data_IF_579484115365
#
_entry.id   IF_579484115365
#
_cell.length_a   1.000
_cell.length_b   1.000
_cell.length_c   1.000
_cell.angle_alpha   90.00
_cell.angle_beta   90.00
_cell.angle_gamma   90.00
#
_symmetry.space_group_name_H-M   'P 1'
#
loop_
_entity.id
_entity.type
_entity.pdbx_description
1 polymer ?
#
# COMPACT_ATOMS: atom_id res chain seq x y z
N UNK A 1 14.10 -47.89 -44.77
CA UNK A 1 13.85 -47.30 -43.22
C UNK A 1 12.18 -48.05 -43.01
N UNK A 2 11.70 -48.74 -42.10
CA UNK A 2 10.73 -48.41 -41.58
C UNK A 2 10.36 -47.73 -40.82
N UNK A 3 9.16 -46.61 -41.33
CA UNK A 3 8.90 -45.65 -40.40
C UNK A 3 7.97 -46.21 -39.33
N UNK A 4 7.06 -45.97 -38.08
CA UNK A 4 6.46 -46.23 -37.07
C UNK A 4 5.20 -45.49 -37.99
N UNK A 5 4.35 -46.72 -38.38
CA UNK A 5 2.60 -46.06 -38.48
C UNK A 5 1.73 -46.07 -37.06
N UNK A 6 1.13 -45.35 -37.26
CA UNK A 6 0.24 -44.67 -35.83
C UNK A 6 -1.19 -45.05 -36.38
N UNK A 7 -2.11 -45.59 -36.27
CA UNK A 7 -3.96 -45.40 -36.53
C UNK A 7 -4.64 -44.41 -35.63
N UNK A 8 -3.77 -43.32 -36.00
CA UNK A 8 -4.47 -41.80 -34.77
C UNK A 8 -3.58 -41.10 -34.31
N UNK A 9 -4.84 -39.79 -34.29
CA UNK A 9 -3.20 -38.54 -33.18
C UNK A 9 -3.73 -38.96 -31.78
N UNK A 10 -3.10 -39.39 -30.83
CA UNK A 10 -3.41 -39.18 -29.66
C UNK A 10 -1.99 -38.77 -28.73
N UNK A 11 -1.82 -37.18 -28.97
CA UNK A 11 -1.28 -36.16 -28.31
C UNK A 11 -0.80 -36.62 -26.59
N UNK A 12 -2.01 -37.11 -26.04
CA UNK A 12 -1.34 -37.10 -24.57
C UNK A 12 -0.54 -38.33 -24.25
N UNK A 13 -0.86 -39.64 -25.11
CA UNK A 13 -0.71 -40.59 -25.15
C UNK A 13 0.98 -40.52 -25.48
N UNK A 14 1.15 -39.62 -26.68
CA UNK A 14 2.75 -39.70 -27.52
C UNK A 14 2.83 -38.46 -26.53
N UNK A 15 2.95 -37.64 -25.52
CA UNK A 15 3.53 -36.96 -24.25
C UNK A 15 4.06 -38.01 -22.83
N UNK A 16 2.76 -38.34 -22.93
CA UNK A 16 3.46 -39.50 -21.98
C UNK A 16 4.58 -40.82 -22.21
N UNK A 17 4.44 -41.24 -23.65
CA UNK A 17 5.46 -42.23 -23.95
C UNK A 17 6.98 -41.21 -23.86
N UNK A 18 6.45 -40.12 -24.69
CA UNK A 18 8.05 -39.33 -24.41
C UNK A 18 8.27 -38.81 -23.38
N UNK A 19 7.74 -38.65 -22.40
CA UNK A 19 8.70 -38.20 -21.11
C UNK A 19 8.91 -39.19 -20.23
N UNK A 20 8.11 -40.88 -20.47
CA UNK A 20 8.98 -42.01 -19.99
C UNK A 20 10.24 -42.39 -20.50
N UNK A 21 10.43 -41.73 -21.94
CA UNK A 21 11.63 -41.99 -22.72
C UNK A 21 12.58 -41.20 -22.40
N UNK A 22 12.42 -39.60 -21.93
CA UNK A 22 13.31 -38.77 -21.25
C UNK A 22 13.63 -38.98 -19.66
N UNK A 23 13.10 -39.56 -19.26
CA UNK A 23 12.79 -39.76 -18.00
C UNK A 23 14.01 -41.15 -17.70
N UNK A 24 13.64 -42.49 -18.25
CA UNK A 24 14.52 -43.75 -18.38
C UNK A 24 16.29 -43.56 -19.17
N UNK A 25 16.02 -42.39 -19.86
CA UNK A 25 17.44 -42.56 -20.66
C UNK A 25 18.17 -41.20 -19.74
N UNK A 26 17.63 -40.44 -18.89
CA UNK A 26 18.30 -39.22 -18.46
C UNK A 26 18.64 -38.34 -19.25
N UNK A 27 17.44 -37.64 -20.09
CA UNK A 27 17.85 -37.37 -21.13
C UNK A 27 18.33 -35.49 -20.76
N UNK A 28 17.41 -35.23 -19.76
CA UNK A 28 17.67 -33.84 -19.51
C UNK A 28 19.42 -33.55 -18.80
N UNK A 29 19.97 -34.73 -18.12
CA UNK A 29 21.20 -35.10 -17.33
C UNK A 29 22.35 -34.63 -18.04
N UNK A 30 21.84 -35.94 -19.19
CA UNK A 30 22.71 -35.85 -20.28
C UNK A 30 22.73 -34.23 -21.62
N UNK A 31 21.78 -33.93 -21.19
CA UNK A 31 21.68 -32.56 -21.96
C UNK A 31 22.38 -31.00 -21.15
N UNK A 32 22.98 -31.29 -20.06
CA UNK A 32 24.21 -30.88 -19.65
C UNK A 32 25.23 -31.69 -19.71
N UNK A 33 25.46 -32.53 -19.07
CA UNK A 33 26.86 -33.53 -18.94
C UNK A 33 27.68 -33.30 -20.45
N UNK A 34 26.80 -33.84 -21.10
CA UNK A 34 27.52 -33.61 -22.71
C UNK A 34 27.70 -31.97 -23.51
N UNK A 35 27.68 -30.63 -22.75
CA UNK A 35 27.94 -29.68 -22.58
C UNK A 35 29.34 -29.50 -21.45
N UNK A 36 30.12 -30.50 -20.62
CA UNK A 36 30.60 -29.99 -19.98
C UNK A 36 32.13 -28.99 -20.41
N UNK A 37 32.05 -28.14 -20.01
CA UNK A 37 33.22 -27.27 -20.23
C UNK A 37 33.07 -26.18 -21.32
N UNK A 38 31.89 -26.37 -21.84
CA UNK A 38 31.02 -24.78 -22.77
C UNK A 38 30.55 -23.91 -22.12
N UNK A 39 30.38 -22.83 -22.95
CA UNK A 39 29.97 -21.42 -22.44
C UNK A 39 28.59 -21.98 -21.78
N UNK A 40 28.83 -21.28 -20.35
CA UNK A 40 27.74 -21.57 -19.43
C UNK A 40 26.64 -20.01 -20.20
N UNK A 41 25.57 -20.91 -20.17
CA UNK A 41 24.06 -19.79 -20.10
C UNK A 41 23.48 -19.74 -18.33
N UNK A 42 23.98 -18.70 -17.73
CA UNK A 42 23.09 -19.01 -16.61
C UNK A 42 21.52 -18.21 -16.51
N UNK A 43 20.70 -19.32 -16.03
CA UNK A 43 18.93 -19.38 -15.66
C UNK A 43 19.05 -19.13 -14.27
N UNK A 44 17.96 -17.99 -13.62
CA UNK A 44 17.59 -18.04 -12.76
C UNK A 44 15.50 -18.32 -12.54
N UNK A 45 15.68 -19.64 -11.41
CA UNK A 45 14.08 -19.61 -11.47
C UNK A 45 14.06 -18.81 -10.29
N UNK A 46 12.61 -18.34 -10.63
CA UNK A 46 12.28 -17.42 -9.41
C UNK A 46 11.97 -18.55 -8.62
N UNK A 47 11.66 -18.69 -7.43
CA UNK A 47 11.05 -19.59 -6.91
C UNK A 47 9.33 -19.55 -5.72
N UNK A 48 8.77 -20.38 -6.78
CA UNK A 48 7.09 -20.40 -6.06
C UNK A 48 6.96 -20.81 -4.50
N UNK A 49 6.28 -20.06 -3.96
CA UNK A 49 5.38 -20.30 -2.87
C UNK A 49 4.84 -21.66 -2.57
N UNK A 50 5.37 -22.61 -2.33
CA UNK A 50 4.55 -24.13 -1.88
C UNK A 50 2.97 -24.22 -1.30
N UNK A 51 2.62 -23.14 -1.16
CA UNK A 51 1.23 -22.94 -0.01
C UNK A 51 0.03 -23.31 -0.84
N UNK A 52 0.37 -23.32 -2.16
CA UNK A 52 -1.29 -23.35 -3.14
C UNK A 52 -0.91 -23.91 -4.06
N UNK A 53 -1.95 -25.01 -4.74
CA UNK A 53 -2.25 -25.54 -6.18
C UNK A 53 -1.48 -24.37 -7.26
N UNK A 54 -1.01 -25.40 -7.94
CA UNK A 54 -0.54 -24.76 -9.15
C UNK A 54 -1.83 -24.52 -10.29
N UNK A 55 -2.03 -22.89 -10.78
CA UNK A 55 -2.67 -22.83 -11.47
C UNK A 55 -1.89 -22.38 -13.16
N UNK A 56 -2.59 -22.30 -14.14
CA UNK A 56 -2.57 -21.77 -15.64
C UNK A 56 -1.04 -21.02 -15.31
N UNK A 57 -1.56 -20.23 -15.19
CA UNK A 57 -0.29 -18.92 -14.98
C UNK A 57 0.96 -19.52 -14.62
N UNK A 58 1.45 -20.68 -13.93
CA UNK A 58 2.25 -20.90 -13.56
C UNK A 58 3.05 -22.05 -14.95
N UNK A 59 1.90 -22.55 -15.44
CA UNK A 59 1.96 -23.57 -16.87
C UNK A 59 2.58 -22.66 -18.19
N UNK A 60 2.39 -21.39 -18.03
CA UNK A 60 2.57 -20.75 -18.91
C UNK A 60 4.22 -19.87 -19.19
N UNK A 61 4.65 -18.94 -17.06
CA UNK A 61 5.45 -19.08 -17.20
C UNK A 61 7.04 -19.95 -17.43
N UNK A 62 6.46 -21.25 -17.33
CA UNK A 62 7.56 -22.43 -16.84
C UNK A 62 7.67 -22.86 -18.14
N UNK A 63 6.76 -23.05 -19.62
CA UNK A 63 6.82 -23.01 -20.78
C UNK A 63 7.98 -22.17 -21.17
N UNK A 64 7.52 -20.70 -20.70
CA UNK A 64 8.89 -19.62 -21.68
C UNK A 64 9.71 -19.67 -20.56
N UNK A 65 9.78 -20.70 -19.65
CA UNK A 65 11.26 -20.35 -18.87
C UNK A 65 11.82 -21.42 -19.31
N UNK A 66 11.41 -22.87 -20.42
CA UNK A 66 12.13 -23.61 -20.77
C UNK A 66 12.41 -23.49 -21.97
N UNK A 67 11.76 -22.88 -23.29
CA UNK A 67 11.81 -22.31 -23.96
C UNK A 67 13.33 -22.07 -24.32
N UNK A 68 13.77 -21.15 -24.01
CA UNK A 68 14.96 -20.36 -23.72
C UNK A 68 16.11 -21.24 -23.32
N UNK A 69 16.50 -21.91 -22.72
CA UNK A 69 17.21 -22.69 -21.84
C UNK A 69 17.53 -23.74 -23.16
N UNK A 70 16.04 -24.29 -23.49
CA UNK A 70 16.36 -25.37 -24.28
C UNK A 70 17.14 -24.79 -25.81
N UNK A 71 16.85 -24.06 -26.05
CA UNK A 71 17.53 -23.41 -27.38
C UNK A 71 18.69 -23.12 -27.19
N UNK A 72 18.89 -22.03 -25.93
CA UNK A 72 20.75 -22.06 -25.58
C UNK A 72 21.46 -23.58 -25.75
N UNK A 73 20.95 -24.68 -25.16
CA UNK A 73 21.53 -25.84 -24.97
C UNK A 73 21.66 -26.34 -26.23
N UNK A 74 20.46 -26.08 -27.23
CA UNK A 74 20.58 -26.50 -28.74
C UNK A 74 21.98 -25.87 -29.16
N UNK A 75 22.12 -24.27 -28.98
CA UNK A 75 23.18 -23.08 -29.67
C UNK A 75 24.44 -23.74 -28.90
N UNK A 76 24.68 -25.16 -27.99
CA UNK A 76 25.82 -25.44 -27.58
C UNK A 76 26.45 -24.97 -26.34
N UNK A 77 25.16 -24.35 -25.32
CA UNK A 77 25.89 -23.75 -24.12
C UNK A 77 25.75 -24.80 -22.79
N UNK A 78 26.38 -24.62 -21.82
CA UNK A 78 25.98 -25.78 -20.85
C UNK A 78 24.97 -24.83 -19.87
N UNK A 79 23.56 -25.67 -19.70
CA UNK A 79 22.61 -24.79 -19.25
C UNK A 79 22.21 -25.12 -17.98
N UNK A 80 22.68 -25.55 -16.51
CA UNK A 80 22.22 -25.67 -15.30
C UNK A 80 20.77 -25.49 -15.17
N UNK A 81 20.11 -25.90 -14.55
CA UNK A 81 18.78 -24.92 -14.09
C UNK A 81 18.43 -26.16 -13.22
N UNK A 82 18.11 -25.28 -12.11
CA UNK A 82 18.07 -25.25 -10.31
C UNK A 82 16.67 -24.76 -10.10
N UNK A 83 15.75 -25.90 -9.29
CA UNK A 83 14.58 -25.02 -8.90
C UNK A 83 14.70 -24.76 -7.42
N UNK A 84 13.88 -24.15 -6.88
CA UNK A 84 13.57 -23.28 -5.72
C UNK A 84 12.29 -22.79 -5.13
N UNK A 85 11.97 -23.23 -3.41
CA UNK A 85 11.01 -22.79 -2.82
C UNK A 85 10.97 -21.47 -2.16
N UNK A 86 10.06 -20.77 -2.35
CA UNK A 86 9.96 -19.66 -1.01
C UNK A 86 9.01 -19.81 -0.05
N UNK A 87 9.68 -20.27 1.08
CA UNK A 87 8.94 -20.84 2.25
C UNK A 87 9.06 -19.81 3.53
N UNK A 88 9.41 -18.32 3.03
CA UNK A 88 8.48 -18.21 4.50
C UNK A 88 7.57 -16.89 4.05
N UNK A 89 7.52 -15.91 5.38
CA UNK A 89 7.20 -14.67 5.14
C UNK A 89 4.96 -14.82 5.59
N UNK A 90 3.96 -14.10 5.23
CA UNK A 90 3.32 -13.97 5.38
C UNK A 90 2.11 -14.79 5.00
N UNK A 91 1.92 -14.66 3.88
CA UNK A 91 0.96 -15.65 3.08
C UNK A 91 1.05 -17.53 3.58
N UNK A 92 2.22 -17.92 4.21
CA UNK A 92 2.07 -19.19 5.01
C UNK A 92 1.90 -18.68 6.22
N UNK A 93 2.42 -17.71 7.06
CA UNK A 93 1.79 -17.35 8.40
C UNK A 93 0.40 -17.64 8.57
N UNK A 94 -0.33 -16.35 7.86
CA UNK A 94 -1.56 -16.49 7.70
C UNK A 94 -2.54 -17.49 7.66
N UNK A 95 -1.98 -18.59 6.59
CA UNK A 95 -2.32 -20.18 6.11
C UNK A 95 -2.59 -20.74 7.20
N UNK A 96 -1.49 -20.21 8.05
CA UNK A 96 -1.38 -21.73 9.26
C UNK A 96 -1.87 -21.34 10.58
N UNK A 97 -2.35 -19.99 10.50
CA UNK A 97 -2.92 -19.30 11.92
C UNK A 97 -4.89 -19.42 11.53
N UNK A 98 -4.93 -19.37 10.26
CA UNK A 98 -6.33 -19.54 9.79
C UNK A 98 -6.71 -21.65 9.97
N UNK A 99 -5.78 -22.22 9.59
CA UNK A 99 -6.23 -23.89 9.77
C UNK A 99 -6.20 -24.28 11.34
N UNK A 100 -5.20 -23.61 12.19
CA UNK A 100 -5.05 -23.73 13.08
C UNK A 100 -6.42 -22.57 14.29
N UNK A 101 -6.71 -21.94 14.10
CA UNK A 101 -8.00 -20.97 14.47
C UNK A 101 -7.14 -20.07 15.54
N UNK A 102 -5.95 -19.52 15.32
CA UNK A 102 -5.14 -18.93 16.38
C UNK A 102 -5.27 -17.36 15.54
N UNK A 103 -4.48 -16.31 16.10
CA UNK A 103 -3.96 -15.08 16.19
C UNK A 103 -2.75 -14.91 16.06
N UNK A 104 -2.12 -13.31 15.82
CA UNK A 104 -0.80 -13.95 16.04
C UNK A 104 -0.67 -13.36 17.95
N UNK A 105 -1.51 -12.97 18.46
CA UNK A 105 -1.59 -12.87 19.68
C UNK A 105 -1.23 -14.16 20.63
N UNK A 106 -2.06 -15.18 19.88
CA UNK A 106 -2.23 -16.07 20.55
C UNK A 106 -0.57 -17.25 20.52
N UNK A 107 0.29 -16.53 19.62
CA UNK A 107 1.70 -17.06 19.40
C UNK A 107 2.97 -16.87 20.73
N UNK A 108 3.00 -17.93 21.17
CA UNK A 108 3.58 -17.74 22.63
C UNK A 108 3.29 -17.98 23.74
N UNK A 109 1.73 -17.83 23.90
CA UNK A 109 0.88 -17.99 24.65
C UNK A 109 -0.29 -19.30 24.70
N UNK A 110 -1.02 -19.77 23.85
CA UNK A 110 -1.57 -21.29 23.52
C UNK A 110 -1.10 -21.74 22.57
N UNK A 111 0.55 -21.67 21.83
CA UNK A 111 1.38 -22.41 20.79
C UNK A 111 2.80 -22.05 20.92
N UNK A 112 3.38 -22.83 21.47
CA UNK A 112 4.86 -22.10 21.26
C UNK A 112 5.07 -21.28 19.81
N UNK A 113 6.43 -20.65 19.95
CA UNK A 113 7.11 -20.34 18.81
C UNK A 113 7.74 -21.02 17.78
N UNK A 114 8.12 -22.32 18.07
CA UNK A 114 9.04 -23.69 18.09
C UNK A 114 7.76 -24.02 17.42
N UNK A 115 6.50 -24.57 17.89
CA UNK A 115 5.71 -25.57 17.52
C UNK A 115 4.69 -24.85 16.03
N UNK A 116 4.66 -23.35 16.22
CA UNK A 116 3.95 -22.72 14.87
C UNK A 116 5.32 -22.57 14.00
N UNK A 117 6.29 -22.73 14.13
CA UNK A 117 7.27 -22.63 12.59
C UNK A 117 7.52 -23.85 12.31
N UNK A 118 7.27 -25.06 13.14
CA UNK A 118 7.73 -26.30 12.74
C UNK A 118 6.09 -26.53 11.64
N UNK A 119 4.80 -26.00 12.11
CA UNK A 119 4.02 -26.13 11.61
C UNK A 119 3.88 -25.11 10.16
N UNK A 120 4.63 -23.72 10.06
CA UNK A 120 4.47 -23.16 9.17
C UNK A 120 5.60 -24.12 8.30
N UNK A 121 6.56 -24.38 8.51
CA UNK A 121 7.75 -25.44 7.92
C UNK A 121 6.77 -26.88 7.09
N UNK A 122 5.60 -27.54 8.22
CA UNK A 122 5.50 -28.17 7.20
C UNK A 122 4.13 -27.91 6.11
N UNK A 123 3.76 -27.15 6.49
CA UNK A 123 2.70 -26.60 5.51
C UNK A 123 3.14 -26.17 4.06
N UNK A 124 4.28 -25.63 4.36
CA UNK A 124 4.91 -24.86 2.67
C UNK A 124 5.34 -26.16 2.20
N UNK A 125 6.09 -27.47 2.49
CA UNK A 125 5.97 -28.29 2.04
C UNK A 125 4.73 -29.19 1.39
N UNK A 126 3.45 -28.90 1.87
CA UNK A 126 2.29 -29.97 1.64
C UNK A 126 2.14 -29.83 -0.10
N UNK A 127 2.43 -28.92 -0.57
CA UNK A 127 1.49 -29.04 -2.14
C UNK A 127 3.14 -29.30 -3.14
N UNK A 128 4.47 -29.56 -2.49
CA UNK A 128 5.61 -29.64 -3.80
C UNK A 128 4.91 -31.12 -4.98
N UNK A 129 4.79 -31.73 -3.65
CA UNK A 129 4.21 -33.48 -5.28
C UNK A 129 3.38 -32.71 -6.18
N UNK A 130 2.03 -32.16 -5.89
CA UNK A 130 1.57 -31.78 -6.82
C UNK A 130 1.98 -30.78 -8.00
N UNK A 131 3.10 -29.87 -7.81
CA UNK A 131 3.97 -29.29 -8.00
C UNK A 131 5.19 -29.76 -8.93
N UNK A 132 5.53 -30.81 -8.39
CA UNK A 132 6.58 -31.55 -9.29
C UNK A 132 6.23 -32.49 -10.78
N UNK A 133 4.73 -32.69 -9.93
CA UNK A 133 4.05 -33.73 -11.21
C UNK A 133 3.99 -33.14 -12.42
N UNK A 134 3.38 -31.28 -12.07
CA UNK A 134 2.70 -30.44 -12.94
C UNK A 134 4.24 -30.17 -14.28
N UNK A 135 5.46 -29.93 -12.77
CA UNK A 135 6.39 -29.53 -13.38
C UNK A 135 6.62 -30.91 -15.05
N UNK A 136 6.35 -32.25 -14.53
CA UNK A 136 7.08 -33.07 -15.48
C UNK A 136 5.87 -33.26 -16.18
N UNK A 137 4.64 -32.95 -16.37
CA UNK A 137 3.64 -32.99 -17.13
C UNK A 137 3.64 -32.20 -18.03
N UNK A 138 4.16 -30.82 -18.42
CA UNK A 138 4.54 -30.13 -18.91
C UNK A 138 5.50 -29.91 -19.68
N UNK A 139 6.83 -31.04 -19.31
CA UNK A 139 7.85 -31.07 -20.11
C UNK A 139 9.28 -29.79 -19.47
N UNK A 140 8.86 -29.61 -18.18
CA UNK A 140 9.76 -28.44 -17.79
C UNK A 140 10.98 -28.98 -17.37
N UNK A 141 12.08 -29.55 -18.27
CA UNK A 141 13.43 -29.39 -17.28
C UNK A 141 14.24 -28.78 -16.62
N UNK A 142 14.04 -28.98 -15.29
CA UNK A 142 14.50 -28.26 -13.98
C UNK A 142 15.34 -29.07 -13.10
N UNK A 143 16.08 -29.33 -12.29
CA UNK A 143 16.51 -29.90 -10.95
C UNK A 143 15.79 -30.12 -9.93
N UNK A 144 14.79 -31.06 -9.93
CA UNK A 144 13.83 -31.12 -8.63
C UNK A 144 14.28 -31.89 -7.16
N UNK A 145 15.22 -32.25 -7.41
CA UNK A 145 15.38 -33.30 -6.73
C UNK A 145 16.50 -32.79 -5.45
N UNK A 146 17.35 -31.82 -5.83
CA UNK A 146 18.57 -30.49 -4.65
C UNK A 146 17.75 -29.26 -5.34
N UNK A 147 16.48 -29.31 -4.42
CA UNK A 147 16.15 -27.77 -4.92
C UNK A 147 16.56 -26.85 -4.23
N UNK A 148 16.95 -25.66 -4.03
CA UNK A 148 17.23 -24.48 -3.07
C UNK A 148 15.90 -24.13 -2.15
N UNK A 149 16.15 -23.97 -0.67
CA UNK A 149 14.91 -23.97 -0.03
C UNK A 149 15.42 -22.62 1.12
N UNK A 150 14.36 -21.61 1.04
CA UNK A 150 14.71 -20.44 1.90
C UNK A 150 14.78 -20.82 3.23
N UNK A 151 14.32 -21.41 3.97
CA UNK A 151 14.08 -22.29 5.23
C UNK A 151 15.46 -23.10 5.97
N UNK A 152 16.49 -23.09 4.54
CA UNK A 152 17.78 -24.21 5.17
C UNK A 152 18.57 -23.23 5.17
N UNK A 153 19.28 -23.85 6.26
CA UNK A 153 20.38 -23.05 7.55
C UNK A 153 21.72 -22.13 6.16
N UNK A 154 21.60 -23.24 5.22
CA UNK A 154 22.48 -22.33 4.34
C UNK A 154 22.45 -20.93 3.76
N UNK A 155 21.17 -21.20 2.93
CA UNK A 155 20.59 -20.00 2.39
C UNK A 155 20.31 -19.03 3.15
N UNK A 156 19.85 -19.30 4.66
CA UNK A 156 19.84 -17.88 5.64
C UNK A 156 20.87 -17.69 5.90
N UNK A 157 22.09 -18.38 5.95
CA UNK A 157 23.22 -17.96 6.42
C UNK A 157 23.93 -17.16 5.55
N UNK A 158 23.45 -17.03 4.62
CA UNK A 158 24.24 -16.38 2.60
C UNK A 158 23.16 -14.68 3.17
N UNK A 159 22.16 -14.73 3.49
CA UNK A 159 21.10 -13.49 3.33
C UNK A 159 21.49 -12.83 5.07
N UNK A 160 22.24 -13.65 5.78
CA UNK A 160 22.92 -12.79 6.69
C UNK A 160 23.82 -11.93 6.41
N UNK A 161 24.84 -13.03 5.66
CA UNK A 161 26.07 -12.23 4.93
C UNK A 161 25.55 -11.10 3.97
N UNK A 162 24.81 -11.17 3.29
CA UNK A 162 24.58 -10.12 2.55
C UNK A 162 24.08 -8.82 3.69
N UNK A 163 23.35 -9.06 4.51
CA UNK A 163 22.87 -7.93 5.65
C UNK A 163 23.73 -7.04 6.10
N UNK A 164 24.53 -8.59 6.70
CA UNK A 164 25.98 -7.71 6.85
C UNK A 164 26.69 -6.80 5.86
N UNK A 165 26.79 -6.99 4.76
CA UNK A 165 27.35 -6.34 4.07
C UNK A 165 26.79 -4.66 3.63
N UNK A 166 26.05 -5.06 3.74
CA UNK A 166 25.18 -3.80 3.14
C UNK A 166 25.28 -2.85 4.72
N UNK A 167 25.04 -3.41 5.32
CA UNK A 167 25.21 -2.80 6.80
C UNK A 167 26.71 -2.31 6.67
N UNK A 168 27.48 -2.76 6.59
CA UNK A 168 29.11 -2.59 6.78
C UNK A 168 29.38 -1.01 5.59
N UNK A 169 28.37 -1.04 4.56
CA UNK A 169 27.93 -0.13 3.69
C UNK A 169 27.59 1.25 4.55
N UNK A 170 26.78 1.27 5.25
CA UNK A 170 26.27 2.20 6.31
C UNK A 170 24.72 2.23 5.35
N UNK A 171 24.04 1.22 4.39
CA UNK A 171 23.29 1.47 3.90
C UNK A 171 21.76 0.62 4.41
N UNK A 172 22.33 0.30 6.19
CA UNK A 172 21.05 -0.06 6.68
C UNK A 172 21.16 0.96 7.61
N UNK A 173 20.15 1.60 8.36
CA UNK A 173 19.53 2.51 9.48
C UNK A 173 18.19 2.24 9.70
N UNK A 174 17.85 2.63 11.31
CA UNK A 174 16.83 2.49 11.93
C UNK A 174 16.27 3.91 11.69
N UNK A 175 15.19 3.86 11.72
CA UNK A 175 14.32 5.02 11.55
C UNK A 175 12.87 4.86 12.20
N UNK A 176 12.25 6.06 12.08
CA UNK A 176 10.60 6.60 12.60
C UNK A 176 10.01 6.83 11.15
N UNK A 177 9.20 6.00 10.70
CA UNK A 177 7.74 6.47 9.47
C UNK A 177 6.96 6.06 9.39
N UNK A 178 5.96 6.91 9.02
CA UNK A 178 4.66 6.51 8.71
C UNK A 178 5.09 5.12 7.27
N UNK A 179 4.29 3.92 7.86
CA UNK A 179 3.99 2.86 6.80
C UNK A 179 3.11 2.51 6.74
N UNK A 180 2.35 1.78 5.55
CA UNK A 180 1.21 1.23 5.47
C UNK A 180 1.18 -0.01 6.71
N UNK A 181 0.39 0.06 7.78
CA UNK A 181 0.40 -1.42 8.32
C UNK A 181 -1.07 -2.07 8.54
N UNK A 182 -0.92 -3.36 8.22
CA UNK A 182 -2.18 -4.33 8.26
C UNK A 182 -2.80 -4.83 9.86
N UNK A 183 -3.58 -4.01 10.67
CA UNK A 183 -4.23 -4.27 11.77
C UNK A 183 -3.91 -5.76 12.31
N UNK A 184 -4.62 -6.70 11.41
CA UNK A 184 -5.15 -7.88 11.20
C UNK A 184 -3.55 -9.06 11.37
N UNK A 185 -2.18 -8.53 11.05
CA UNK A 185 -1.24 -9.09 10.47
C UNK A 185 -0.19 -8.28 11.60
N UNK A 186 -0.69 -7.47 12.56
CA UNK A 186 0.17 -6.51 13.16
C UNK A 186 1.85 -6.12 12.91
N UNK A 187 1.99 -6.25 11.51
CA UNK A 187 3.16 -5.87 11.34
C UNK A 187 3.10 -4.24 10.06
N UNK A 188 3.98 -3.58 9.65
CA UNK A 188 4.12 -3.04 8.59
C UNK A 188 3.76 -3.24 7.14
N UNK A 189 3.90 -3.20 6.15
CA UNK A 189 3.25 -4.11 4.88
C UNK A 189 4.69 -3.31 3.83
N UNK A 190 5.23 -3.66 3.12
CA UNK A 190 6.20 -2.93 1.52
C UNK A 190 4.94 -2.65 0.79
N UNK A 191 6.05 -1.66 -0.08
CA UNK A 191 5.32 -1.13 -1.47
C UNK A 191 4.42 -2.31 -2.12
N UNK A 192 5.93 -3.55 -2.81
CA UNK A 192 4.89 -4.51 -3.23
C UNK A 192 3.63 -5.44 -3.19
N UNK A 193 3.48 -5.60 -1.50
CA UNK A 193 2.31 -6.18 -1.00
C UNK A 193 1.11 -5.40 -1.39
N UNK A 194 0.96 -3.95 -1.22
CA UNK A 194 0.25 -3.24 -1.34
C UNK A 194 -0.30 -2.89 -2.49
N UNK A 195 0.23 -3.50 -3.50
CA UNK A 195 0.07 -3.31 -5.21
C UNK A 195 0.16 -5.17 -5.71
N UNK A 196 -0.39 -5.78 -5.03
CA UNK A 196 -0.78 -7.38 -5.24
C UNK A 196 -1.71 -7.29 -5.59
N UNK A 197 -2.52 -7.80 -6.03
CA UNK A 197 -4.38 -7.86 -7.24
C UNK A 197 -5.16 -8.18 -5.73
N UNK A 198 -5.93 -7.50 -6.02
CA UNK A 198 -7.31 -7.71 -4.86
C UNK A 198 -6.49 -6.74 -3.37
N UNK A 199 -5.60 -5.95 -3.27
CA UNK A 199 -5.41 -5.64 -2.17
C UNK A 199 -6.40 -3.50 -2.33
N UNK A 200 -5.97 -3.16 -3.14
CA UNK A 200 -7.26 -2.08 -3.93
C UNK A 200 -8.56 -2.68 -3.94
N UNK A 201 -9.30 -2.05 -3.12
CA UNK A 201 -10.83 -2.51 -3.37
C UNK A 201 -11.55 -1.05 -3.51
N UNK A 202 -12.52 -0.86 -3.68
CA UNK A 202 -13.82 0.08 -4.23
C UNK A 202 -14.43 0.02 -2.77
N UNK A 203 -14.23 1.20 -1.68
CA UNK A 203 -15.07 0.48 -0.49
C UNK A 203 -15.66 2.05 0.04
N UNK A 204 -16.84 2.61 0.55
CA UNK A 204 -17.74 3.34 1.01
C UNK A 204 -17.29 3.92 1.94
N UNK A 205 -16.53 5.36 2.17
CA UNK A 205 -15.95 5.82 3.40
C UNK A 205 -16.58 6.68 4.01
N UNK A 206 -17.10 6.95 5.12
CA UNK A 206 -17.50 8.24 5.88
C UNK A 206 -16.34 9.55 5.70
N UNK A 207 -17.26 10.32 5.07
CA UNK A 207 -16.46 11.59 4.92
C UNK A 207 -17.42 12.75 5.97
N UNK A 208 -16.35 14.25 6.33
CA UNK A 208 -16.84 14.88 7.39
C UNK A 208 -15.88 16.01 6.45
N UNK A 209 -16.96 17.21 6.71
CA UNK A 209 -15.85 18.27 6.49
C UNK A 209 -16.11 18.85 8.02
N UNK A 210 -14.93 18.89 9.16
CA UNK A 210 -14.60 20.11 10.00
C UNK A 210 -14.37 21.70 10.05
N UNK A 211 -15.32 22.06 11.17
CA UNK A 211 -15.38 23.24 11.20
C UNK A 211 -14.05 23.19 12.13
N UNK A 212 -12.92 24.35 12.62
CA UNK A 212 -12.02 24.87 13.12
C UNK A 212 -11.95 25.67 13.59
N UNK A 213 -12.55 26.49 14.61
CA UNK A 213 -12.93 27.91 15.40
C UNK A 213 -11.14 28.70 15.36
N UNK A 214 -11.04 29.52 14.57
CA UNK A 214 -10.39 30.26 14.46
C UNK A 214 -9.78 31.18 16.10
N UNK A 215 -8.50 31.04 16.23
CA UNK A 215 -8.61 32.21 17.86
C UNK A 215 -8.61 33.36 17.41
N UNK A 216 -9.40 34.81 17.57
CA UNK A 216 -9.22 36.02 17.38
C UNK A 216 -8.12 36.40 17.31
N UNK A 217 -7.41 36.38 18.51
CA UNK A 217 -6.06 37.36 18.55
C UNK A 217 -5.07 37.11 17.73
N UNK A 218 -4.95 35.99 17.11
CA UNK A 218 -4.07 35.73 15.92
C UNK A 218 -4.70 35.77 14.60
N UNK A 219 -5.70 36.72 14.37
CA UNK A 219 -6.12 36.52 12.98
C UNK A 219 -5.36 38.24 12.43
N UNK A 220 -5.33 38.04 11.24
CA UNK A 220 -4.61 39.11 10.51
C UNK A 220 -5.59 40.12 10.38
N UNK A 221 -5.07 41.65 9.96
CA UNK A 221 -6.01 43.06 9.99
C UNK A 221 -7.22 42.83 9.18
N UNK A 222 -7.09 42.11 8.30
CA UNK A 222 -7.53 41.29 7.06
C UNK A 222 -9.20 40.79 7.52
N UNK A 223 -8.87 40.05 8.28
CA UNK A 223 -9.32 38.92 8.79
C UNK A 223 -10.08 39.24 10.20
N UNK A 224 -9.71 40.77 10.97
CA UNK A 224 -10.55 40.74 12.42
C UNK A 224 -11.32 41.48 12.15
N UNK A 225 -12.42 41.58 13.16
CA UNK A 225 -14.32 42.23 13.00
C UNK A 225 -14.73 41.30 12.22
N UNK A 226 -14.82 40.16 11.60
CA UNK A 226 -15.60 39.51 10.84
C UNK A 226 -16.13 39.06 11.50
N UNK A 227 -16.27 38.78 13.13
CA UNK A 227 -16.75 37.62 13.67
C UNK A 227 -16.52 36.54 13.58
N UNK A 228 -16.95 35.30 14.27
CA UNK A 228 -16.09 34.04 14.22
C UNK A 228 -15.77 33.35 13.02
N UNK A 229 -14.64 33.33 12.90
CA UNK A 229 -14.12 32.50 11.47
C UNK A 229 -13.67 30.92 12.16
N UNK A 230 -14.55 29.97 11.38
CA UNK A 230 -13.68 28.76 10.85
C UNK A 230 -12.83 28.69 9.86
N UNK A 231 -12.17 27.31 10.10
CA UNK A 231 -11.39 27.17 8.39
C UNK A 231 -12.25 25.46 8.03
N UNK A 232 -12.29 24.77 7.07
CA UNK A 232 -13.06 24.38 6.95
C UNK A 232 -12.02 23.38 6.37
N UNK A 233 -11.59 21.92 7.55
CA UNK A 233 -11.07 21.31 6.70
C UNK A 233 -11.92 19.52 6.13
N UNK A 234 -11.75 19.24 5.01
CA UNK A 234 -12.43 17.60 4.70
C UNK A 234 -11.66 16.22 4.97
N UNK A 235 -11.86 15.73 5.47
CA UNK A 235 -11.76 13.97 5.53
C UNK A 235 -12.20 13.05 4.95
N UNK A 236 -11.64 11.80 4.48
CA UNK A 236 -12.22 10.72 4.71
C UNK A 236 -12.01 9.90 5.39
N UNK A 237 -11.07 10.28 6.64
CA UNK A 237 -10.83 9.27 7.80
C UNK A 237 -11.27 10.25 9.02
N UNK A 238 -12.18 10.29 9.36
CA UNK A 238 -12.96 11.03 10.91
C UNK A 238 -12.23 10.61 11.81
N UNK A 239 -11.60 8.99 11.63
CA UNK A 239 -11.30 8.65 13.14
C UNK A 239 -9.60 9.24 13.56
N UNK A 240 -9.10 9.74 12.28
CA UNK A 240 -7.65 11.03 12.61
C UNK A 240 -8.03 12.26 13.25
N UNK A 241 -8.84 12.76 13.13
CA UNK A 241 -9.27 14.07 14.06
C UNK A 241 -9.25 14.16 15.07
N UNK A 242 -8.85 13.26 16.05
CA UNK A 242 -8.46 13.14 17.96
C UNK A 242 -7.16 13.32 17.34
N UNK A 243 -6.52 13.45 16.50
CA UNK A 243 -5.16 13.45 16.34
C UNK A 243 -4.49 14.42 15.63
N UNK A 244 -5.17 15.72 14.95
CA UNK A 244 -5.20 16.77 14.05
C UNK A 244 -3.69 17.35 15.42
N UNK A 245 -3.28 18.14 14.74
CA UNK A 245 -2.01 18.85 15.15
C UNK A 245 -1.78 20.19 14.22
N UNK A 246 -2.23 20.30 13.50
CA UNK A 246 -2.28 21.18 12.50
C UNK A 246 -2.86 21.36 11.17
N UNK A 247 -3.57 22.32 10.58
CA UNK A 247 -4.16 22.66 9.45
C UNK A 247 -3.07 22.75 8.22
N UNK A 248 -2.91 22.16 7.38
CA UNK A 248 -2.09 22.35 6.21
C UNK A 248 -2.86 23.36 4.56
N UNK A 249 -2.31 24.50 4.27
CA UNK A 249 -2.74 24.64 3.17
C UNK A 249 -1.32 25.53 1.80
N UNK A 250 -2.16 25.40 0.86
CA UNK A 250 -0.75 25.76 -0.24
C UNK A 250 -0.55 27.14 -0.36
N UNK A 251 0.52 27.75 0.09
CA UNK A 251 1.13 29.01 0.48
C UNK A 251 0.43 30.12 -1.42
N UNK A 252 0.44 29.27 -2.31
CA UNK A 252 -0.18 29.87 -3.38
C UNK A 252 -1.55 29.67 -4.04
N UNK A 253 -2.54 28.98 -3.55
CA UNK A 253 -3.52 28.82 -3.57
C UNK A 253 -4.29 29.87 -3.25
N UNK A 254 -5.45 30.32 -3.90
CA UNK A 254 -6.86 31.42 -3.37
C UNK A 254 -7.59 30.66 -3.05
N UNK A 255 -7.51 31.43 -1.65
CA UNK A 255 -8.75 30.86 -0.36
C UNK A 255 -9.80 32.52 -0.61
N UNK A 256 -10.74 31.95 -0.17
CA UNK A 256 -11.98 32.47 0.57
C UNK A 256 -12.47 32.92 1.85
N UNK A 257 -12.95 33.79 1.84
CA UNK A 257 -14.30 33.92 3.21
C UNK A 257 -14.94 34.07 2.41
N UNK A 258 -16.20 33.01 3.52
CA UNK A 258 -17.87 32.86 2.75
C UNK A 258 -18.44 33.07 4.53
N UNK A 259 -19.43 34.19 4.36
CA UNK A 259 -20.45 34.29 5.30
C UNK A 259 -21.76 33.48 4.94
N UNK A 260 -22.17 32.93 5.91
CA UNK A 260 -23.13 32.18 5.40
C UNK A 260 -24.02 31.65 7.02
N UNK A 261 -24.75 30.72 7.09
CA UNK A 261 -25.39 29.87 8.24
C UNK A 261 -24.81 28.29 7.95
N UNK A 262 -24.77 28.11 9.23
CA UNK A 262 -24.64 26.58 9.59
C UNK A 262 -25.87 26.02 9.36
N UNK A 263 -26.24 25.21 8.04
CA UNK A 263 -27.20 24.34 8.10
C UNK A 263 -27.56 23.18 9.18
N UNK A 264 -26.88 23.20 10.09
CA UNK A 264 -27.40 21.84 11.21
C UNK A 264 -27.77 22.72 12.42
N UNK A 265 -27.54 24.13 12.48
CA UNK A 265 -27.47 24.53 13.82
C UNK A 265 -28.42 25.71 13.40
N UNK A 266 -27.98 26.39 12.17
CA UNK A 266 -28.50 27.55 11.38
C UNK A 266 -28.51 28.77 12.49
N UNK A 267 -26.76 29.12 13.28
CA UNK A 267 -26.33 30.12 13.36
C UNK A 267 -25.33 30.77 12.07
N UNK A 268 -25.30 32.18 12.02
CA UNK A 268 -24.27 33.00 11.03
C UNK A 268 -23.07 32.35 11.54
N UNK A 269 -22.68 32.17 10.14
CA UNK A 269 -20.98 31.77 10.66
C UNK A 269 -19.93 32.27 9.54
N UNK A 270 -18.94 32.65 9.54
CA UNK A 270 -17.58 33.02 8.39
C UNK A 270 -17.09 31.52 8.17
N UNK A 271 -16.66 30.91 7.15
CA UNK A 271 -15.71 30.46 7.42
C UNK A 271 -14.73 30.65 5.72
N UNK A 272 -13.69 29.91 6.29
CA UNK A 272 -12.82 29.82 4.75
C UNK A 272 -12.43 28.56 4.30
N UNK A 273 -12.44 28.43 3.11
CA UNK A 273 -11.50 27.52 2.23
C UNK A 273 -11.01 27.66 0.72
N UNK A 274 -10.43 26.82 0.06
CA UNK A 274 -10.09 26.88 -1.27
C UNK A 274 -11.12 27.87 -2.14
N UNK A 275 -11.25 29.18 -3.05
CA UNK A 275 -11.95 29.76 -3.61
C UNK A 275 -12.71 28.49 -5.21
N UNK A 276 -11.56 27.61 -5.58
CA UNK A 276 -12.31 26.85 -6.46
C UNK A 276 -12.93 25.96 -5.89
N UNK A 277 -13.08 25.46 -4.62
CA UNK A 277 -14.08 24.73 -3.89
C UNK A 277 -15.53 25.14 -3.51
N UNK A 278 -15.33 26.76 -3.37
CA UNK A 278 -16.31 27.12 -3.27
C UNK A 278 -17.91 26.48 -4.02
N UNK A 279 -17.61 26.08 -5.11
CA UNK A 279 -18.97 25.75 -5.72
C UNK A 279 -19.34 24.20 -5.36
N UNK A 280 -18.57 23.51 -5.01
CA UNK A 280 -18.47 21.96 -4.66
C UNK A 280 -19.01 22.12 -3.26
N UNK A 281 -18.70 22.82 -2.01
CA UNK A 281 -18.77 22.87 -0.79
C UNK A 281 -20.18 23.47 -0.15
N UNK A 282 -20.47 24.63 -1.43
CA UNK A 282 -21.73 25.38 -1.10
C UNK A 282 -22.53 25.03 -2.82
N UNK A 283 -23.04 23.09 -2.46
CA UNK A 283 -23.70 22.87 -3.78
C UNK A 283 -25.00 22.49 -2.88
N UNK A 284 -26.05 22.64 -3.77
CA UNK A 284 -27.62 21.84 -3.68
C UNK A 284 -28.30 22.11 -2.35
N UNK A 285 -27.69 22.95 -1.18
CA UNK A 285 -28.79 23.41 0.06
C UNK A 285 -28.32 24.99 -0.12
N UNK A 286 -27.44 25.06 -0.58
CA UNK A 286 -27.04 26.74 -0.37
C UNK A 286 -27.09 27.70 -1.70
N UNK A 287 -27.17 28.83 -1.90
CA UNK A 287 -27.28 29.45 -3.21
C UNK A 287 -26.53 30.77 -2.73
N UNK A 288 -25.63 31.11 -4.02
CA UNK A 288 -25.05 32.39 -3.80
C UNK A 288 -25.71 33.97 -3.77
N UNK A 289 -25.80 35.10 -2.82
CA UNK A 289 -26.17 35.81 -3.11
C UNK A 289 -24.76 37.16 -3.74
N UNK A 290 -25.96 38.33 -4.10
CA UNK A 290 -24.61 39.35 -4.62
C UNK A 290 -24.56 40.33 -3.55
N UNK A 291 -25.32 40.34 -2.76
CA UNK A 291 -25.15 41.91 -1.61
C UNK A 291 -25.29 41.16 -0.10
N UNK A 292 -24.06 41.39 0.48
CA UNK A 292 -24.35 40.99 1.95
C UNK A 292 -25.43 41.21 2.80
N UNK A 293 -26.34 42.04 2.60
CA UNK A 293 -27.79 42.33 3.10
C UNK A 293 -28.91 41.28 2.72
N UNK A 294 -28.73 40.54 1.55
CA UNK A 294 -29.51 39.46 1.54
C UNK A 294 -29.41 38.28 2.15
N UNK A 295 -28.62 38.00 2.89
CA UNK A 295 -28.10 37.46 3.86
C UNK A 295 -29.01 37.45 4.86
N UNK A 296 -29.46 38.62 5.89
CA UNK A 296 -30.31 38.85 6.36
C UNK A 296 -31.66 38.57 6.51
N UNK A 297 -32.20 37.83 5.33
CA UNK A 297 -33.45 37.45 4.67
C UNK A 297 -33.47 35.76 5.07
N UNK A 298 -32.45 35.66 5.46
CA UNK A 298 -32.33 33.88 5.65
C UNK A 298 -33.50 34.03 7.39
N UNK A 299 -34.31 32.88 7.16
CA UNK A 299 -34.87 32.10 8.14
C UNK A 299 -34.50 30.83 8.43
N UNK A 300 -34.18 30.50 9.71
CA UNK A 300 -33.92 29.26 10.73
C UNK A 300 -35.12 27.91 9.54
N UNK A 301 -34.26 27.08 8.90
CA UNK A 301 -35.30 25.80 8.47
C UNK A 301 -35.09 26.21 6.83
N UNK A 302 -34.96 27.32 6.41
CA UNK A 302 -35.19 27.52 4.67
C UNK A 302 -34.67 26.83 4.17
N UNK A 303 -35.16 26.14 2.73
CA UNK A 303 -34.50 25.30 1.98
C UNK A 303 -33.54 25.31 1.14
N UNK A 304 -33.34 27.19 1.57
CA UNK A 304 -32.19 27.35 0.74
C UNK A 304 -31.05 28.32 1.50
N UNK A 305 -29.96 27.92 1.86
CA UNK A 305 -28.98 28.58 2.92
C UNK A 305 -28.34 30.01 2.32
N UNK A 306 -28.19 31.25 1.91
CA UNK A 306 -27.38 32.30 1.37
C UNK A 306 -25.83 32.17 1.73
N UNK A 307 -25.35 32.46 0.72
CA UNK A 307 -23.79 32.81 1.06
C UNK A 307 -23.27 34.02 0.16
N UNK A 308 -22.36 34.09 0.79
CA UNK A 308 -21.36 35.69 -0.06
C UNK A 308 -19.96 35.55 0.58
N UNK A 309 -19.31 35.87 -0.52
CA UNK A 309 -17.80 35.99 -0.52
C UNK A 309 -17.09 37.08 -0.27
N UNK A 310 -17.02 37.51 0.80
CA UNK A 310 -16.64 38.31 1.55
C UNK A 310 -15.26 39.01 0.55
N UNK A 311 -14.10 38.23 0.74
CA UNK A 311 -12.49 38.74 0.39
C UNK A 311 -11.72 37.46 0.15
N UNK A 312 -10.92 37.66 -0.60
CA UNK A 312 -9.84 36.55 -1.36
C UNK A 312 -8.32 37.05 -1.10
N UNK A 313 -7.94 36.10 -0.48
CA UNK A 313 -5.96 36.09 0.10
C UNK A 313 -5.50 35.00 -0.62
N UNK A 314 -4.18 35.11 -0.22
CA UNK A 314 -3.40 33.65 -0.82
C UNK A 314 -2.96 33.22 0.31
N UNK A 315 -3.41 31.28 0.49
CA UNK A 315 -2.83 31.37 1.63
C UNK A 315 -1.51 31.07 2.40
N UNK A 316 -0.50 32.04 1.70
CA UNK A 316 0.76 32.44 2.36
C UNK A 316 -0.39 33.32 3.64
N UNK A 317 -1.19 34.13 3.12
CA UNK A 317 -1.75 35.20 4.55
C UNK A 317 -2.73 34.54 5.22
N UNK A 318 -2.52 33.40 5.50
CA UNK A 318 -2.79 32.55 6.37
C UNK A 318 -2.31 31.87 7.57
N UNK A 319 -0.94 31.94 7.14
CA UNK A 319 0.43 31.51 8.01
C UNK A 319 0.42 31.38 9.31
N UNK A 320 0.38 30.68 10.47
CA UNK A 320 0.52 30.77 11.53
C UNK A 320 -0.31 31.21 12.17
N UNK A 321 -1.86 31.49 11.41
CA UNK A 321 -3.09 31.46 12.46
C UNK A 321 -3.39 30.57 13.37
N UNK A 322 -3.52 30.43 14.66
CA UNK A 322 -4.13 29.47 15.48
C UNK A 322 -5.61 28.94 15.41
N UNK A 323 -5.65 28.49 15.96
CA UNK A 323 -7.32 27.74 16.00
C UNK A 323 -7.47 26.70 17.61
N UNK A 324 -8.65 27.05 17.80
CA UNK A 324 -8.63 26.05 18.99
C UNK A 324 -8.64 24.76 18.15
N UNK A 325 -8.29 23.79 19.68
CA UNK A 325 -8.38 22.29 19.52
C UNK A 325 -9.88 21.61 19.05
N UNK A 326 -9.94 20.77 18.02
CA UNK A 326 -10.80 20.26 17.67
C UNK A 326 -11.83 19.63 18.74
N UNK A 327 -10.48 18.64 19.08
CA UNK A 327 -11.04 17.28 20.01
C UNK A 327 -10.40 17.72 21.29
N UNK A 328 -10.78 18.42 22.17
CA UNK A 328 -10.19 18.70 23.64
C UNK A 328 -9.43 17.67 24.20
N UNK A 329 -8.51 16.66 23.48
CA UNK A 329 -8.01 15.48 23.90
C UNK A 329 -6.66 15.28 24.45
N UNK A 330 -5.84 14.98 23.56
CA UNK A 330 -4.35 14.79 24.13
C UNK A 330 -2.92 15.83 22.87
N UNK A 331 -2.07 16.45 23.79
CA UNK A 331 -1.85 17.36 23.05
C UNK A 331 -0.24 16.74 22.58
N UNK A 332 0.04 17.08 21.52
CA UNK A 332 1.43 16.55 21.05
C UNK A 332 2.32 16.51 22.21
N UNK A 333 3.32 15.11 22.00
CA UNK A 333 4.27 14.89 22.77
C UNK A 333 5.26 15.74 22.94
N UNK A 334 6.12 16.23 21.58
CA UNK A 334 6.57 17.17 21.33
C UNK A 334 6.33 18.63 20.46
N UNK A 335 6.77 19.53 21.18
CA UNK A 335 6.65 21.23 20.64
C UNK A 335 5.12 21.38 20.62
N UNK A 336 4.25 20.83 21.62
CA UNK A 336 3.16 21.35 21.97
C UNK A 336 2.87 22.69 21.49
N UNK A 337 3.54 23.62 22.17
CA UNK A 337 3.29 25.30 22.27
C UNK A 337 3.19 25.41 20.40
N UNK A 338 3.60 24.41 19.56
CA UNK A 338 3.89 25.06 17.80
C UNK A 338 2.17 24.08 17.33
N UNK A 339 1.54 23.50 17.68
CA UNK A 339 0.51 23.21 17.59
C UNK A 339 -1.13 23.66 17.10
N UNK A 340 -1.60 23.12 16.71
CA UNK A 340 -2.72 24.02 16.10
C UNK A 340 -2.91 25.31 15.64
N UNK A 341 -1.72 25.30 14.83
CA UNK A 341 -1.65 26.48 13.78
C UNK A 341 -1.89 25.96 12.47
N UNK A 342 -2.46 27.11 11.60
CA UNK A 342 -2.15 26.93 10.34
C UNK A 342 -0.44 26.88 9.36
N UNK A 343 -0.20 25.94 8.71
CA UNK A 343 1.26 25.37 8.33
C UNK A 343 0.79 25.77 6.51
N UNK A 344 2.30 25.89 5.94
CA UNK A 344 2.35 25.18 4.52
C UNK A 344 2.85 23.83 4.28
N UNK A 345 2.29 23.17 2.91
CA UNK A 345 2.04 22.51 2.21
C UNK A 345 1.98 22.16 0.72
N UNK A 346 2.46 21.78 -0.21
CA UNK A 346 3.02 22.11 -1.57
C UNK A 346 2.14 20.85 -1.77
N UNK A 347 1.37 19.71 -0.79
CA UNK A 347 1.00 18.81 -1.67
C UNK A 347 -0.69 19.37 -1.44
N UNK A 348 -1.20 20.25 -1.28
CA UNK A 348 -2.58 20.54 -0.99
C UNK A 348 -3.16 20.90 -2.85
N UNK A 349 -4.31 20.23 -2.58
CA UNK A 349 -4.98 20.52 -4.30
C UNK A 349 -6.18 20.92 -3.82
N UNK A 350 -6.63 21.75 -5.15
CA UNK A 350 -8.03 22.31 -5.27
C UNK A 350 -8.96 21.50 -6.08
N UNK A 351 -8.61 20.17 -6.27
CA UNK A 351 -9.27 19.05 -6.86
C UNK A 351 -10.83 18.87 -6.23
N UNK A 352 -10.57 18.12 -4.85
CA UNK A 352 -11.50 17.86 -4.08
C UNK A 352 -11.57 18.42 -2.60
N UNK A 353 -12.20 18.20 -1.49
CA UNK A 353 -12.37 18.55 -0.34
C UNK A 353 -12.47 20.23 -0.03
N UNK A 354 -12.15 20.83 0.66
CA UNK A 354 -12.24 22.70 1.07
C UNK A 354 -10.73 23.16 0.58
N UNK A 355 -9.66 22.03 -0.02
CA UNK A 355 -7.92 22.84 -0.33
C UNK A 355 -7.71 23.25 1.56
N UNK A 356 -8.19 23.09 2.39
CA UNK A 356 -7.20 23.09 3.64
C UNK A 356 -7.62 22.03 4.54
N UNK A 357 -6.32 21.30 4.56
CA UNK A 357 -6.19 19.68 4.95
C UNK A 357 -6.03 19.80 6.47
N UNK A 358 -6.68 18.82 7.08
CA UNK A 358 -6.69 18.92 8.44
C UNK A 358 -5.00 17.70 8.88
N UNK A 359 -4.16 18.31 9.06
CA UNK A 359 -2.78 17.10 9.74
C UNK A 359 -2.85 16.82 11.01
N UNK A 360 -2.53 15.29 11.09
CA UNK A 360 -2.18 14.08 12.14
C UNK A 360 -0.36 13.31 11.14
N UNK A 361 0.31 14.15 12.24
CA UNK A 361 1.69 13.48 11.86
C UNK A 361 1.49 12.18 11.95
N UNK A 362 1.08 11.10 12.84
CA UNK A 362 0.98 10.03 13.45
C UNK A 362 0.16 9.33 12.24
N UNK A 363 -0.31 9.40 10.94
CA UNK A 363 -0.84 8.97 10.54
C UNK A 363 -1.14 9.47 8.58
N UNK A 364 -0.51 10.01 8.76
CA UNK A 364 0.29 10.99 6.96
C UNK A 364 1.08 11.06 7.06
N UNK A 365 2.40 10.34 5.92
CA UNK A 365 3.39 10.42 5.47
C UNK A 365 3.83 11.59 5.45
N UNK A 366 2.88 12.60 4.52
CA UNK A 366 2.75 14.00 3.89
C UNK A 366 2.72 15.15 5.06
N UNK A 367 1.84 14.05 5.94
CA UNK A 367 1.56 14.88 7.55
C UNK A 367 2.87 15.48 8.11
N UNK A 368 3.29 14.14 8.19
CA UNK A 368 4.26 13.91 8.97
C UNK A 368 5.72 14.70 8.91
N UNK A 369 5.76 15.03 7.45
CA UNK A 369 6.56 15.85 6.66
C UNK A 369 6.34 17.62 7.07
N UNK A 370 5.62 17.49 6.36
CA UNK A 370 5.44 19.48 6.41
C UNK A 370 5.11 19.92 8.28
N UNK A 371 4.81 18.82 9.00
CA UNK A 371 4.39 19.09 10.49
C UNK A 371 6.04 19.13 10.51
N UNK A 372 6.69 18.45 10.41
CA UNK A 372 8.55 18.46 10.80
C UNK A 372 9.23 19.49 10.22
N UNK A 373 8.67 20.16 8.77
CA UNK A 373 9.40 21.22 8.30
C UNK A 373 9.03 22.59 9.06
N UNK A 374 7.88 22.68 9.69
CA UNK A 374 6.89 23.54 10.59
C UNK A 374 7.90 24.15 11.81
N UNK A 375 8.42 22.99 12.50
CA UNK A 375 8.89 23.75 13.80
C UNK A 375 10.32 24.38 13.90
#
# INVERSE_FOLDING_TARGET
>A
MKFAEYKGLNLPKVAEEILDYWSEHAIFEKSISTREGKDSYVFYEGPPSANGMPGIHHVMARTIKDIFPRYKTMQGYQVKRKAGWDTHGLPIELGVEKELGITKEDIGVKISVEEYNAACKKAVMRYTDVWNSMTEQVGYWVDMEDPYITYKSKYMETVWWLLKQIYSKGLIYKGYTIQPYSPKAGTGLSSHELNQPGTYQDVTDTTVTAQFKAVEETLPDFLQNEGTVYFLAWTTTPWTLPSNTALTVGPKIDYVLVETYNQYTFKPMNVILAKNLVGKQFSGKYNQVSEKSDLLSYASGDKKIPFYVVKEFKGKDLLNIKYEQLLDYVLPYENAENAFRIIAGDFVTTEDGTGIVHTAPTFGADDAFVAKQAV
#
